data_IF_662043500174
#
_entry.id   IF_662043500174
#
_cell.length_a   1.000
_cell.length_b   1.000
_cell.length_c   1.000
_cell.angle_alpha   90.00
_cell.angle_beta   90.00
_cell.angle_gamma   90.00
#
_symmetry.space_group_name_H-M   'P 1'
#
loop_
_entity.id
_entity.type
_entity.pdbx_description
1 polymer ?
#
# COMPACT_ATOMS: atom_id res chain seq x y z
N UNK A 1 25.44 -23.49 -3.37
CA UNK A 1 25.90 -22.31 -4.29
C UNK A 1 27.48 -21.67 -3.93
N UNK A 2 27.80 -20.92 -5.22
CA UNK A 2 29.34 -20.78 -5.48
C UNK A 2 29.40 -19.96 -4.12
N UNK A 3 30.47 -20.45 -3.83
CA UNK A 3 31.61 -19.39 -2.76
C UNK A 3 31.75 -17.86 -3.40
N UNK A 4 31.18 -16.85 -2.43
CA UNK A 4 31.80 -15.52 -2.68
C UNK A 4 33.03 -15.43 -3.02
N UNK A 5 33.90 -14.80 -3.99
CA UNK A 5 34.88 -14.70 -4.06
C UNK A 5 35.00 -12.75 -4.22
N UNK A 6 36.89 -13.36 -3.43
CA UNK A 6 36.94 -11.42 -3.01
C UNK A 6 36.96 -10.63 -4.91
N UNK A 7 36.17 -9.86 -4.74
CA UNK A 7 36.17 -9.23 -6.66
C UNK A 7 37.65 -8.33 -6.52
N UNK A 8 37.99 -8.97 -7.74
CA UNK A 8 39.31 -7.80 -8.88
C UNK A 8 38.30 -7.11 -9.80
N UNK A 9 38.04 -5.85 -9.75
CA UNK A 9 37.58 -5.37 -10.80
C UNK A 9 37.85 -5.02 -12.06
N UNK A 10 39.17 -5.79 -12.42
CA UNK A 10 39.82 -5.72 -13.54
C UNK A 10 39.70 -7.64 -14.38
N UNK A 11 39.40 -8.43 -13.16
CA UNK A 11 38.96 -9.65 -13.81
C UNK A 11 37.20 -10.30 -13.92
N UNK A 12 36.30 -9.15 -13.22
CA UNK A 12 35.21 -9.63 -13.49
C UNK A 12 35.06 -9.81 -14.72
N UNK A 13 34.45 -10.91 -15.31
CA UNK A 13 33.61 -10.79 -16.86
C UNK A 13 32.56 -10.15 -16.72
N UNK A 14 32.50 -9.38 -18.29
CA UNK A 14 32.01 -8.22 -18.62
C UNK A 14 30.90 -8.82 -19.41
N UNK A 15 30.42 -10.12 -19.21
CA UNK A 15 29.48 -10.44 -19.91
C UNK A 15 28.55 -11.63 -19.37
N UNK A 16 26.92 -11.93 -19.31
CA UNK A 16 26.36 -12.65 -18.80
C UNK A 16 25.73 -12.15 -17.22
N UNK A 17 25.35 -12.47 -16.38
CA UNK A 17 24.58 -12.04 -15.49
C UNK A 17 25.66 -12.32 -14.35
N UNK A 18 26.08 -11.42 -13.51
CA UNK A 18 27.20 -11.19 -12.67
C UNK A 18 26.62 -10.12 -11.25
N UNK A 19 26.62 -10.75 -10.12
CA UNK A 19 25.99 -10.04 -8.46
C UNK A 19 27.18 -10.30 -7.90
N UNK A 20 27.22 -8.78 -7.61
CA UNK A 20 28.54 -8.03 -6.72
C UNK A 20 27.96 -8.01 -5.48
N UNK A 21 28.56 -8.38 -4.33
CA UNK A 21 28.08 -8.00 -3.14
C UNK A 21 28.81 -6.83 -2.54
N UNK A 22 28.28 -5.41 -1.75
CA UNK A 22 29.50 -4.70 -1.33
C UNK A 22 28.53 -4.20 -0.25
N UNK A 23 29.31 -3.62 0.75
CA UNK A 23 29.09 -3.23 1.96
C UNK A 23 29.02 -1.38 2.16
N UNK A 24 28.62 -1.40 2.99
CA UNK A 24 28.80 0.53 3.13
C UNK A 24 30.86 0.71 3.07
N UNK A 25 31.06 1.36 2.55
CA UNK A 25 32.48 1.93 1.94
C UNK A 25 33.41 1.30 1.73
N UNK A 26 32.80 0.03 0.89
CA UNK A 26 33.75 -0.92 0.02
C UNK A 26 33.80 -0.64 -1.33
N UNK A 27 34.25 0.99 -1.74
CA UNK A 27 34.36 1.33 -3.12
C UNK A 27 33.03 0.81 -3.90
N UNK A 28 32.37 0.75 -3.89
CA UNK A 28 30.66 0.72 -4.56
C UNK A 28 31.06 1.20 -6.05
N UNK A 29 31.01 2.73 -5.82
CA UNK A 29 31.01 3.79 -6.74
C UNK A 29 32.15 3.66 -7.70
N UNK A 30 33.35 3.26 -6.91
CA UNK A 30 34.66 3.49 -7.57
C UNK A 30 34.97 2.29 -8.32
N UNK A 31 34.35 0.81 -8.43
CA UNK A 31 34.40 -0.17 -8.72
C UNK A 31 33.57 0.44 -10.02
N UNK A 32 32.23 0.70 -9.90
CA UNK A 32 31.41 0.66 -10.62
C UNK A 32 31.69 1.60 -12.12
N UNK A 33 32.54 2.57 -11.70
CA UNK A 33 33.14 3.49 -12.54
C UNK A 33 34.30 2.56 -13.26
N UNK A 34 35.17 1.69 -12.45
CA UNK A 34 35.84 1.16 -13.01
C UNK A 34 35.35 0.08 -13.90
N UNK A 35 34.43 -0.68 -13.87
CA UNK A 35 33.39 -1.57 -15.32
C UNK A 35 33.45 -0.57 -16.07
N UNK A 36 32.90 0.47 -15.59
CA UNK A 36 32.70 0.94 -17.43
C UNK A 36 33.92 1.63 -17.91
N UNK A 37 35.14 1.80 -17.02
CA UNK A 37 36.22 2.20 -18.11
C UNK A 37 36.29 1.08 -18.96
N UNK A 38 36.09 0.01 -18.40
CA UNK A 38 36.96 -1.33 -18.77
C UNK A 38 35.49 -1.43 -20.03
N UNK A 39 34.28 -1.62 -19.78
CA UNK A 39 33.52 -1.41 -21.16
C UNK A 39 33.73 -0.79 -22.45
N UNK A 40 34.43 0.83 -22.01
CA UNK A 40 34.72 1.69 -23.25
C UNK A 40 35.87 0.96 -24.03
N UNK A 41 36.79 0.27 -23.35
CA UNK A 41 37.77 -0.37 -23.96
C UNK A 41 37.86 -1.46 -24.19
N UNK A 42 37.02 -2.05 -24.08
CA UNK A 42 36.85 -3.62 -24.22
C UNK A 42 37.40 -4.61 -23.46
N UNK A 43 37.71 -4.24 -22.64
CA UNK A 43 38.80 -4.44 -21.77
C UNK A 43 37.76 -6.04 -20.83
N UNK A 44 37.93 -7.17 -21.48
CA UNK A 44 37.91 -8.35 -20.23
C UNK A 44 38.58 -9.34 -21.05
N UNK A 45 39.71 -9.62 -19.77
CA UNK A 45 40.77 -10.20 -19.74
C UNK A 45 40.03 -12.38 -19.61
N UNK A 46 38.21 -12.22 -19.34
CA UNK A 46 38.03 -13.66 -19.42
C UNK A 46 37.49 -14.27 -20.91
N UNK A 47 37.22 -13.16 -22.14
CA UNK A 47 36.43 -13.80 -23.48
C UNK A 47 37.73 -12.89 -24.34
N UNK A 48 38.92 -13.99 -24.60
CA UNK A 48 39.89 -13.08 -25.48
C UNK A 48 39.22 -12.97 -26.73
N UNK A 49 38.35 -13.29 -27.22
CA UNK A 49 37.24 -13.58 -28.06
C UNK A 49 35.83 -12.11 -28.65
N UNK A 50 35.79 -11.68 -26.87
CA UNK A 50 35.31 -10.95 -27.13
C UNK A 50 35.62 -9.41 -26.76
N UNK A 51 36.98 -9.62 -26.12
CA UNK A 51 38.22 -8.64 -26.17
C UNK A 51 38.30 -7.48 -27.18
N UNK A 52 38.06 -6.64 -27.09
CA UNK A 52 37.89 -5.49 -28.19
C UNK A 52 36.57 -5.08 -28.55
N UNK A 53 35.26 -5.68 -27.81
CA UNK A 53 34.17 -4.86 -28.40
C UNK A 53 34.02 -3.91 -27.47
N UNK A 54 34.39 -2.44 -28.20
CA UNK A 54 34.13 -1.19 -27.01
C UNK A 54 32.81 -0.90 -27.50
N UNK A 55 32.34 -0.07 -25.67
CA UNK A 55 31.07 0.58 -25.77
C UNK A 55 31.12 1.97 -26.05
N UNK A 56 29.79 2.87 -26.46
CA UNK A 56 29.97 4.05 -26.12
C UNK A 56 29.42 4.49 -25.29
N UNK A 57 28.94 5.52 -24.57
CA UNK A 57 28.01 6.21 -23.47
C UNK A 57 26.87 5.41 -23.36
N UNK A 58 26.37 5.70 -24.61
CA UNK A 58 24.93 5.20 -25.20
C UNK A 58 24.54 3.87 -24.84
N UNK A 59 25.49 3.06 -25.10
CA UNK A 59 25.65 1.51 -24.95
C UNK A 59 25.51 0.90 -23.66
N UNK A 60 25.91 1.67 -22.73
CA UNK A 60 26.13 1.14 -21.27
C UNK A 60 25.11 1.89 -20.42
N UNK A 61 24.12 1.04 -20.18
CA UNK A 61 22.36 1.31 -19.20
C UNK A 61 22.94 0.86 -17.47
N UNK A 62 23.13 2.56 -16.94
CA UNK A 62 23.03 1.90 -15.54
C UNK A 62 22.14 2.90 -14.42
N UNK A 63 21.73 2.09 -13.64
CA UNK A 63 20.63 2.15 -13.10
C UNK A 63 20.45 2.06 -11.01
N UNK A 64 19.67 3.27 -10.84
CA UNK A 64 20.12 3.62 -9.46
C UNK A 64 18.97 4.44 -9.04
N UNK A 65 18.69 4.20 -7.92
CA UNK A 65 17.23 4.54 -7.10
C UNK A 65 16.92 5.71 -6.61
N UNK A 66 17.85 6.72 -7.01
CA UNK A 66 17.88 8.07 -6.92
C UNK A 66 18.52 9.40 -8.19
N UNK A 67 17.69 10.39 -8.26
CA UNK A 67 18.61 11.08 -9.48
C UNK A 67 19.64 11.79 -8.85
N UNK A 68 19.54 12.28 -7.62
CA UNK A 68 20.74 12.43 -6.37
C UNK A 68 21.86 11.57 -6.98
N UNK A 69 21.92 10.27 -6.57
CA UNK A 69 22.72 9.05 -6.98
C UNK A 69 23.22 9.25 -8.38
N UNK A 70 22.12 9.23 -9.65
CA UNK A 70 22.62 9.11 -10.79
C UNK A 70 23.31 10.09 -10.95
N UNK A 71 22.88 11.38 -10.66
CA UNK A 71 24.18 12.70 -10.91
C UNK A 71 25.37 12.60 -10.32
N UNK A 72 25.41 11.66 -9.15
CA UNK A 72 26.87 11.65 -8.56
C UNK A 72 27.50 10.76 -9.21
N UNK A 73 26.63 9.60 -9.65
CA UNK A 73 27.43 8.47 -10.10
C UNK A 73 27.91 8.67 -11.55
N UNK A 74 27.28 9.66 -12.52
CA UNK A 74 27.86 9.82 -13.47
C UNK A 74 28.87 11.06 -13.41
N UNK A 75 29.17 12.01 -12.50
CA UNK A 75 30.05 12.79 -12.35
C UNK A 75 31.33 11.64 -11.82
N UNK A 76 31.40 10.50 -11.01
CA UNK A 76 32.47 9.69 -10.88
C UNK A 76 33.05 8.39 -11.87
N UNK A 77 32.12 8.10 -12.59
CA UNK A 77 32.62 7.75 -14.12
C UNK A 77 33.15 9.10 -14.62
N UNK A 78 32.62 9.78 -15.22
CA UNK A 78 33.22 10.95 -16.23
C UNK A 78 34.84 11.16 -15.53
N UNK A 79 35.09 11.13 -14.40
CA UNK A 79 36.18 11.30 -13.29
C UNK A 79 37.15 10.01 -14.05
N UNK A 80 36.43 9.18 -13.60
CA UNK A 80 37.34 7.93 -13.67
C UNK A 80 37.85 7.79 -15.33
N UNK A 81 36.66 8.12 -16.01
CA UNK A 81 37.42 8.23 -18.01
C UNK A 81 38.38 9.17 -18.08
N UNK A 82 38.42 10.48 -17.38
CA UNK A 82 39.71 11.38 -17.19
C UNK A 82 40.99 10.74 -16.44
N UNK A 83 40.77 10.50 -15.72
CA UNK A 83 41.64 9.63 -14.62
C UNK A 83 42.66 8.83 -15.37
N UNK A 84 41.98 7.44 -16.37
CA UNK A 84 42.30 6.49 -17.20
C UNK A 84 42.63 7.33 -18.24
N UNK A 85 42.31 7.97 -18.91
CA UNK A 85 42.76 8.36 -19.82
C UNK A 85 44.25 9.33 -19.82
N UNK A 86 44.80 10.12 -18.98
CA UNK A 86 45.43 10.77 -18.19
C UNK A 86 46.67 9.33 -18.14
N UNK A 87 46.10 8.65 -17.55
CA UNK A 87 47.00 7.74 -17.21
C UNK A 87 47.79 6.36 -18.43
N UNK A 88 46.98 6.98 -19.67
CA UNK A 88 47.33 6.13 -20.69
C UNK A 88 48.00 7.29 -21.39
N UNK A 89 48.35 8.43 -21.36
CA UNK A 89 49.13 9.70 -21.93
C UNK A 89 50.11 9.48 -20.90
N UNK A 90 50.21 9.41 -19.99
CA UNK A 90 51.40 9.68 -19.57
C UNK A 90 52.42 8.42 -19.80
N UNK A 91 51.75 7.31 -19.99
CA UNK A 91 52.38 6.37 -20.56
C UNK A 91 53.11 6.29 -21.86
N UNK A 92 52.64 7.17 -22.71
CA UNK A 92 52.78 7.42 -24.29
C UNK A 92 54.29 7.71 -24.17
N UNK A 93 54.53 9.11 -22.87
CA UNK A 93 55.16 10.19 -22.68
C UNK A 93 55.55 11.48 -23.41
N UNK A 94 54.32 11.64 -23.30
CA UNK A 94 53.43 13.25 -23.76
C UNK A 94 53.40 13.82 -22.64
N UNK A 95 53.87 13.32 -21.21
CA UNK A 95 53.21 14.14 -20.25
C UNK A 95 54.65 14.80 -19.80
N UNK A 96 54.55 15.96 -19.61
CA UNK A 96 55.57 16.82 -19.52
C UNK A 96 56.07 16.62 -17.57
N UNK A 97 56.77 16.41 -16.76
CA UNK A 97 57.32 16.08 -15.55
C UNK A 97 56.20 16.53 -14.69
N UNK A 98 55.62 15.76 -13.66
CA UNK A 98 55.56 15.84 -12.33
C UNK A 98 55.41 14.24 -11.54
N UNK A 99 55.94 13.75 -10.53
CA UNK A 99 55.69 12.32 -10.21
C UNK A 99 54.64 12.67 -9.31
N UNK A 100 53.20 12.58 -10.01
CA UNK A 100 52.32 12.23 -9.05
C UNK A 100 52.29 11.10 -7.89
N UNK A 101 51.84 11.30 -6.26
CA UNK A 101 52.47 10.57 -5.69
C UNK A 101 50.96 9.31 -5.91
N UNK A 102 52.02 7.76 -6.20
CA UNK A 102 51.24 6.65 -5.54
C UNK A 102 50.26 6.18 -6.64
N UNK A 103 50.15 6.81 -7.73
CA UNK A 103 49.23 6.22 -8.95
C UNK A 103 48.68 5.53 -8.60
N UNK A 104 46.81 5.71 -9.02
CA UNK A 104 45.82 4.29 -8.78
C UNK A 104 46.68 3.03 -9.02
N UNK A 105 46.85 1.88 -8.35
CA UNK A 105 47.17 0.80 -8.76
C UNK A 105 46.89 0.03 -9.96
N UNK A 106 45.26 0.40 -9.98
CA UNK A 106 44.39 -0.32 -10.90
C UNK A 106 44.80 -0.18 -12.03
N UNK A 107 44.36 1.28 -12.19
CA UNK A 107 45.03 2.02 -13.51
C UNK A 107 46.27 2.03 -14.09
N UNK A 108 47.46 1.86 -13.35
CA UNK A 108 48.37 1.45 -13.94
C UNK A 108 48.22 0.16 -14.39
N UNK A 109 47.24 -1.18 -13.63
CA UNK A 109 47.56 -2.89 -14.09
C UNK A 109 46.54 -2.31 -15.10
N UNK A 110 45.73 -1.47 -15.42
CA UNK A 110 44.83 -1.60 -16.74
C UNK A 110 46.13 -1.08 -17.95
N UNK A 111 46.91 -0.20 -17.76
CA UNK A 111 47.60 0.26 -18.89
C UNK A 111 48.49 -0.67 -19.54
N UNK A 112 49.05 -1.25 -18.52
CA UNK A 112 50.23 -2.77 -18.68
C UNK A 112 49.14 -3.52 -19.03
N UNK A 113 48.08 -3.87 -19.27
CA UNK A 113 47.26 -5.13 -20.18
C UNK A 113 47.56 -4.40 -21.93
N UNK A 114 47.44 -3.17 -22.22
CA UNK A 114 47.66 -2.99 -23.21
C UNK A 114 49.23 -2.81 -23.98
N UNK A 115 49.20 -2.90 -25.31
CA UNK A 115 50.64 -2.61 -25.81
C UNK A 115 51.19 -1.02 -26.08
N UNK A 116 51.77 -0.83 -25.87
CA UNK A 116 52.42 0.77 -26.06
C UNK A 116 51.72 1.29 -27.20
N UNK A 117 51.91 0.79 -28.48
CA UNK A 117 51.34 1.20 -29.57
C UNK A 117 49.71 1.37 -29.96
N UNK A 118 48.36 1.49 -28.75
CA UNK A 118 47.66 1.15 -28.50
C UNK A 118 46.87 2.25 -27.60
N UNK A 119 48.33 3.07 -26.59
CA UNK A 119 48.31 3.65 -25.60
C UNK A 119 47.18 5.17 -25.81
N UNK A 120 47.91 5.60 -26.72
CA UNK A 120 47.36 6.63 -27.92
C UNK A 120 45.65 6.49 -28.04
N UNK A 121 45.44 5.35 -28.57
CA UNK A 121 43.98 5.46 -29.17
C UNK A 121 43.09 5.52 -28.20
N UNK A 122 43.57 4.94 -26.64
CA UNK A 122 43.06 3.85 -25.40
C UNK A 122 42.61 5.80 -24.49
N UNK A 123 43.57 6.55 -24.73
CA UNK A 123 43.33 7.88 -24.10
C UNK A 123 42.32 8.46 -24.50
N UNK A 124 42.46 8.50 -26.26
CA UNK A 124 41.57 8.96 -27.28
C UNK A 124 39.92 8.47 -26.69
N UNK A 125 39.89 7.31 -27.48
CA UNK A 125 38.43 7.05 -26.60
C UNK A 125 37.77 7.43 -25.22
N UNK A 126 38.62 7.10 -24.48
CA UNK A 126 38.04 7.69 -23.05
C UNK A 126 38.04 9.37 -22.76
N UNK A 127 38.25 10.00 -23.44
CA UNK A 127 37.93 11.55 -23.29
C UNK A 127 37.06 11.55 -24.15
N UNK A 128 36.78 10.78 -25.44
CA UNK A 128 36.02 10.52 -26.16
C UNK A 128 34.19 10.84 -25.26
N UNK A 129 35.01 9.47 -24.47
CA UNK A 129 33.37 8.83 -23.49
C UNK A 129 33.46 9.69 -22.93
N UNK A 130 33.96 10.56 -22.27
CA UNK A 130 33.95 11.48 -20.94
C UNK A 130 32.89 12.30 -21.28
N UNK A 131 33.26 13.36 -23.21
CA UNK A 131 32.83 14.14 -23.05
C UNK A 131 30.92 13.85 -23.54
N UNK A 132 30.71 12.47 -24.03
CA UNK A 132 30.05 12.04 -24.61
C UNK A 132 28.49 11.78 -23.09
N UNK A 133 29.56 11.89 -22.17
CA UNK A 133 28.95 11.36 -20.77
C UNK A 133 27.10 11.84 -20.36
N UNK A 134 27.34 13.18 -21.09
CA UNK A 134 25.95 14.05 -20.62
C UNK A 134 24.41 12.88 -21.67
N UNK A 135 24.95 12.43 -22.20
CA UNK A 135 24.06 11.70 -23.28
C UNK A 135 24.16 10.19 -23.08
N UNK A 136 24.90 9.40 -22.20
CA UNK A 136 24.78 8.81 -21.12
C UNK A 136 23.85 7.91 -20.63
N UNK A 137 23.03 6.07 -20.98
CA UNK A 137 22.03 5.69 -19.82
C UNK A 137 22.17 5.80 -19.09
N UNK A 138 22.60 7.16 -18.04
CA UNK A 138 23.04 6.75 -16.76
C UNK A 138 21.59 7.09 -16.18
N UNK A 139 20.96 6.86 -15.25
CA UNK A 139 19.78 7.37 -14.46
C UNK A 139 19.16 6.53 -13.74
N UNK A 140 17.21 7.00 -13.37
CA UNK A 140 16.70 5.92 -12.32
C UNK A 140 15.88 4.91 -13.15
N UNK A 141 15.88 3.73 -12.57
CA UNK A 141 14.87 2.55 -13.25
C UNK A 141 13.50 3.31 -13.96
N UNK A 142 13.17 4.37 -13.47
CA UNK A 142 11.64 5.18 -13.56
C UNK A 142 12.06 6.03 -14.89
N UNK A 143 12.95 6.41 -14.96
CA UNK A 143 13.81 7.36 -15.86
C UNK A 143 13.73 6.73 -17.30
N UNK A 144 14.83 5.77 -17.13
CA UNK A 144 14.71 4.17 -18.19
C UNK A 144 13.45 3.98 -18.72
N UNK A 145 12.56 3.65 -17.86
CA UNK A 145 11.13 2.84 -18.41
C UNK A 145 10.86 3.60 -18.97
N UNK A 146 10.66 4.92 -18.43
CA UNK A 146 9.46 6.53 -19.76
C UNK A 146 9.90 6.41 -20.32
N UNK A 147 11.52 6.87 -21.01
CA UNK A 147 12.52 7.11 -22.46
C UNK A 147 12.17 5.71 -23.16
N UNK A 148 11.93 4.32 -22.50
CA UNK A 148 12.16 3.20 -23.38
C UNK A 148 10.09 3.52 -23.81
N UNK A 149 9.29 3.78 -22.93
CA UNK A 149 7.74 3.80 -23.64
C UNK A 149 7.91 4.95 -24.23
N UNK A 150 8.78 5.81 -24.16
CA UNK A 150 8.36 7.28 -25.69
C UNK A 150 9.04 6.55 -26.61
N UNK A 151 10.25 6.01 -26.28
CA UNK A 151 10.91 5.62 -27.84
C UNK A 151 9.81 4.24 -28.63
N UNK A 152 9.53 3.95 -28.06
CA UNK A 152 8.77 2.68 -28.22
C UNK A 152 7.17 2.64 -27.97
N UNK A 153 6.90 3.77 -28.38
CA UNK A 153 4.88 4.63 -28.34
C UNK A 153 4.10 3.73 -29.68
N UNK A 154 4.77 3.40 -30.37
CA UNK A 154 3.93 2.33 -31.35
C UNK A 154 3.61 1.14 -30.65
N UNK A 155 4.40 0.61 -30.27
CA UNK A 155 4.58 -1.26 -30.02
C UNK A 155 4.06 -1.34 -28.32
N UNK A 156 3.92 0.18 -27.58
CA UNK A 156 3.70 -0.04 -26.24
C UNK A 156 1.82 0.37 -26.55
N UNK A 157 2.03 0.91 -27.34
CA UNK A 157 0.13 2.09 -27.42
C UNK A 157 0.28 3.00 -26.63
N UNK A 158 1.52 3.33 -25.88
CA UNK A 158 1.67 4.45 -25.28
C UNK A 158 1.13 6.14 -26.09
N UNK A 159 0.62 6.84 -25.33
CA UNK A 159 0.43 8.51 -25.89
C UNK A 159 2.34 8.69 -26.13
N UNK A 160 2.45 9.43 -26.92
CA UNK A 160 3.42 10.25 -27.36
C UNK A 160 4.20 11.11 -26.31
N UNK A 161 3.13 12.17 -25.55
CA UNK A 161 3.31 13.22 -24.68
C UNK A 161 2.63 11.58 -23.61
N UNK A 162 3.38 11.38 -22.22
CA UNK A 162 2.97 11.06 -20.98
C UNK A 162 3.26 12.06 -19.80
N UNK A 163 2.43 12.17 -19.25
CA UNK A 163 3.08 13.44 -17.98
C UNK A 163 3.05 12.82 -16.67
N UNK A 164 4.38 12.32 -16.24
CA UNK A 164 4.30 11.79 -14.76
C UNK A 164 3.80 12.50 -14.10
N UNK A 165 2.78 11.77 -12.59
CA UNK A 165 2.40 11.83 -11.93
C UNK A 165 3.24 11.54 -10.64
N UNK A 166 3.55 12.53 -10.15
CA UNK A 166 5.03 12.08 -8.98
C UNK A 166 3.70 11.64 -7.40
N UNK A 167 2.75 12.71 -7.41
CA UNK A 167 1.57 12.39 -6.39
C UNK A 167 0.61 11.74 -6.84
N UNK A 168 -0.31 10.26 -6.37
CA UNK A 168 -1.47 10.07 -6.71
C UNK A 168 -2.42 10.72 -5.67
N UNK A 169 -1.95 10.69 -4.62
CA UNK A 169 -3.20 11.56 -3.54
C UNK A 169 -4.27 11.71 -4.11
N UNK A 170 -3.93 13.48 -4.62
CA UNK A 170 -5.08 13.83 -5.18
C UNK A 170 -6.35 13.40 -5.98
N UNK A 171 -5.96 12.59 -6.91
CA UNK A 171 -6.59 11.62 -7.90
C UNK A 171 -7.11 10.44 -7.07
N UNK A 172 -6.35 9.87 -5.71
CA UNK A 172 -7.07 9.42 -5.13
C UNK A 172 -8.16 9.51 -4.32
N UNK A 173 -8.23 10.62 -3.92
CA UNK A 173 -9.11 11.68 -2.87
C UNK A 173 -10.39 11.78 -4.11
N UNK A 174 -10.22 12.24 -5.22
CA UNK A 174 -11.17 12.84 -6.33
C UNK A 174 -12.07 11.22 -6.44
N UNK A 175 -11.50 10.08 -6.31
CA UNK A 175 -12.27 9.05 -7.06
C UNK A 175 -13.16 8.27 -5.74
N UNK A 176 -12.30 8.23 -4.29
CA UNK A 176 -12.78 8.41 -2.75
C UNK A 176 -14.20 9.14 -2.93
N UNK A 177 -14.52 10.12 -3.22
CA UNK A 177 -15.36 11.15 -3.44
C UNK A 177 -16.72 11.20 -4.67
N UNK A 178 -15.60 10.26 -5.83
CA UNK A 178 -16.94 9.97 -6.92
C UNK A 178 -17.31 8.91 -6.41
N UNK A 179 -16.96 7.37 -5.64
CA UNK A 179 -17.70 6.47 -5.11
C UNK A 179 -18.27 6.92 -4.16
N UNK A 180 -18.03 7.88 -3.68
CA UNK A 180 -19.00 8.50 -2.17
C UNK A 180 -19.99 8.83 -2.17
N UNK A 181 -20.28 9.80 -3.73
CA UNK A 181 -21.54 10.80 -4.07
C UNK A 181 -22.10 9.54 -4.57
N UNK A 182 -21.55 8.55 -5.76
CA UNK A 182 -22.28 7.67 -5.85
C UNK A 182 -22.83 6.31 -5.47
N UNK A 183 -22.63 5.87 -4.60
CA UNK A 183 -22.92 5.04 -3.45
C UNK A 183 -23.79 5.18 -1.92
N UNK A 184 -23.59 6.45 -1.90
CA UNK A 184 -23.93 6.83 -0.35
C UNK A 184 -24.87 8.58 -0.46
N UNK A 185 -24.51 9.18 -1.49
CA UNK A 185 -25.97 10.00 -1.50
C UNK A 185 -27.22 9.29 -1.83
N UNK A 186 -27.92 8.66 -2.64
CA UNK A 186 -28.53 7.92 -2.73
C UNK A 186 -29.65 7.11 -1.97
N UNK A 187 -28.86 6.49 -0.84
CA UNK A 187 -29.53 6.32 0.41
C UNK A 187 -30.35 7.02 1.07
N UNK A 188 -31.37 6.51 1.50
CA UNK A 188 -32.35 7.12 2.68
C UNK A 188 -31.93 7.58 4.03
N UNK A 189 -32.70 8.81 4.28
CA UNK A 189 -31.76 9.62 5.39
C UNK A 189 -31.08 8.82 6.70
N UNK A 190 -31.94 7.70 7.01
CA UNK A 190 -31.55 6.23 7.77
C UNK A 190 -30.98 6.00 7.79
N UNK A 191 -30.95 5.65 6.58
CA UNK A 191 -29.12 4.55 6.41
C UNK A 191 -27.70 5.55 6.14
N UNK A 192 -28.19 6.49 5.45
CA UNK A 192 -27.03 7.42 5.09
C UNK A 192 -26.83 8.07 6.72
N UNK A 193 -27.63 8.19 7.73
CA UNK A 193 -26.76 8.57 9.03
C UNK A 193 -25.79 6.97 9.56
N UNK A 194 -26.54 5.85 9.29
CA UNK A 194 -25.42 4.92 10.04
C UNK A 194 -24.26 5.21 9.14
N UNK A 195 -24.05 5.49 8.22
CA UNK A 195 -23.05 5.02 6.83
C UNK A 195 -22.37 6.14 7.60
N UNK A 196 -22.52 7.45 7.57
CA UNK A 196 -22.12 8.99 8.40
C UNK A 196 -21.81 8.66 9.79
N UNK A 197 -22.17 7.67 10.81
CA UNK A 197 -21.63 7.49 11.73
C UNK A 197 -20.16 6.10 11.91
N UNK A 198 -20.31 5.69 10.83
CA UNK A 198 -19.36 4.70 10.53
C UNK A 198 -18.27 5.51 9.96
N UNK A 199 -18.33 5.93 8.77
CA UNK A 199 -17.32 6.20 7.49
C UNK A 199 -17.15 7.62 8.17
N UNK A 200 -18.32 8.92 8.85
CA UNK A 200 -17.53 10.04 9.25
C UNK A 200 -17.85 10.73 7.45
N UNK A 201 -17.76 10.49 6.59
CA UNK A 201 -17.51 11.45 5.32
C UNK A 201 -16.10 10.52 4.20
N UNK A 202 -16.11 11.07 3.28
CA UNK A 202 -15.44 10.99 1.95
C UNK A 202 -14.06 11.17 2.57
N UNK A 203 -13.79 12.28 3.71
CA UNK A 203 -12.02 12.15 3.85
C UNK A 203 -11.69 11.00 4.83
N UNK A 204 -12.58 10.88 5.87
CA UNK A 204 -12.48 9.01 6.93
C UNK A 204 -12.41 8.05 5.84
N UNK A 205 -13.46 7.97 4.64
CA UNK A 205 -13.07 7.03 4.00
C UNK A 205 -11.97 6.84 3.46
N UNK A 206 -11.69 8.10 2.87
CA UNK A 206 -10.06 8.22 1.85
C UNK A 206 -8.95 7.37 3.06
N UNK A 207 -8.80 7.69 4.60
CA UNK A 207 -8.00 7.56 5.25
C UNK A 207 -8.04 6.10 5.79
N UNK A 208 -9.64 5.66 5.72
CA UNK A 208 -9.27 4.03 5.52
C UNK A 208 -9.09 3.45 4.97
N UNK A 209 -9.03 3.54 3.67
CA UNK A 209 -8.92 2.91 2.44
C UNK A 209 -7.32 2.94 1.94
N UNK A 210 -6.59 4.24 2.23
CA UNK A 210 -5.33 4.45 2.20
C UNK A 210 -4.14 3.27 2.59
N UNK A 211 -4.35 2.46 3.74
CA UNK A 211 -3.30 1.56 4.25
C UNK A 211 -4.00 0.40 3.01
N UNK A 212 -5.06 0.32 2.63
CA UNK A 212 -5.31 -0.99 1.77
C UNK A 212 -5.63 -0.78 0.63
N UNK A 213 -5.21 0.29 -0.08
CA UNK A 213 -4.51 0.55 -2.00
C UNK A 213 -2.86 0.55 -1.70
N UNK A 214 -2.44 0.28 -0.90
CA UNK A 214 -1.26 -0.35 -1.18
C UNK A 214 -0.84 -1.56 -1.46
N UNK A 215 -2.00 -2.42 -0.96
CA UNK A 215 -1.60 -4.21 -0.81
C UNK A 215 -2.13 -5.15 -1.70
N UNK A 216 -1.96 -4.83 -2.73
CA UNK A 216 -2.21 -5.38 -4.15
C UNK A 216 -2.06 -6.89 -4.40
N UNK A 217 -1.47 -7.20 -3.42
CA UNK A 217 -1.52 -8.97 -2.74
C UNK A 217 -2.34 -9.46 -1.77
N UNK A 218 -3.12 -8.48 -0.96
CA UNK A 218 -3.68 -8.79 -0.05
C UNK A 218 -5.37 -9.12 -0.14
N UNK A 219 -5.75 -10.10 0.52
CA UNK A 219 -7.29 -10.71 0.46
C UNK A 219 -7.76 -9.75 1.40
N UNK A 220 -9.15 -8.58 1.24
CA UNK A 220 -9.84 -8.26 2.74
C UNK A 220 -10.93 -9.76 3.07
N UNK A 221 -10.89 -9.69 4.17
CA UNK A 221 -11.33 -11.00 5.24
C UNK A 221 -11.81 -10.02 6.07
N UNK A 222 -13.41 -10.74 6.57
CA UNK A 222 -13.70 -10.38 7.92
C UNK A 222 -13.85 -11.79 8.78
N UNK A 223 -13.98 -11.71 9.90
CA UNK A 223 -13.78 -12.91 10.57
C UNK A 223 -13.33 -13.99 10.19
N UNK A 224 -12.14 -13.87 8.76
CA UNK A 224 -11.83 -14.85 8.67
C UNK A 224 -12.54 -15.55 7.11
N UNK A 225 -13.52 -14.88 6.99
CA UNK A 225 -14.13 -15.01 5.47
C UNK A 225 -13.91 -14.09 4.30
N UNK A 226 -14.25 -14.54 3.22
CA UNK A 226 -14.46 -13.11 2.10
C UNK A 226 -15.03 -12.06 2.12
N UNK A 227 -15.06 -11.21 1.58
CA UNK A 227 -16.39 -10.45 1.84
C UNK A 227 -17.18 -11.18 0.32
N UNK A 228 -18.23 -11.19 0.10
CA UNK A 228 -19.40 -11.48 -0.80
C UNK A 228 -18.89 -10.71 -1.99
N UNK A 229 -18.81 -11.56 -3.16
CA UNK A 229 -18.20 -10.78 -4.57
C UNK A 229 -19.21 -11.26 -5.09
N UNK A 230 -19.73 -10.23 -6.50
CA UNK A 230 -19.75 -8.99 -6.68
C UNK A 230 -19.81 -8.49 -5.37
N UNK A 231 -19.30 -7.25 -5.11
CA UNK A 231 -19.35 -6.53 -3.51
C UNK A 231 -20.84 -5.26 -3.67
N UNK A 232 -21.19 -5.47 -5.12
CA UNK A 232 -22.75 -4.74 -5.60
C UNK A 232 -23.86 -6.26 -4.30
N UNK A 233 -23.71 -7.34 -4.51
CA UNK A 233 -24.70 -7.58 -3.27
C UNK A 233 -24.07 -8.26 -2.28
N UNK A 234 -22.93 -8.17 -1.64
CA UNK A 234 -22.87 -6.94 -0.48
C UNK A 234 -23.36 -5.78 0.21
N UNK A 235 -23.46 -5.03 -0.90
CA UNK A 235 -23.81 -3.98 -0.18
C UNK A 235 -25.64 -3.95 -1.02
N UNK A 236 -26.19 -4.30 -1.56
CA UNK A 236 -27.39 -5.03 -1.63
C UNK A 236 -27.75 -5.73 -0.33
N UNK A 237 -27.44 -6.79 -0.06
CA UNK A 237 -27.29 -7.14 1.68
C UNK A 237 -27.41 -6.59 2.43
N UNK A 238 -26.36 -5.49 2.73
CA UNK A 238 -26.50 -4.29 3.90
C UNK A 238 -28.01 -3.34 3.75
N UNK A 239 -28.09 -3.17 2.49
CA UNK A 239 -29.27 -2.10 2.38
C UNK A 239 -30.62 -2.69 2.58
N UNK A 240 -30.58 -4.20 2.50
CA UNK A 240 -31.16 -5.12 2.54
C UNK A 240 -31.62 -5.46 3.83
N UNK A 241 -30.83 -5.16 4.57
CA UNK A 241 -30.40 -5.83 6.56
C UNK A 241 -30.60 -4.21 7.21
N UNK A 242 -30.29 -3.14 6.39
CA UNK A 242 -31.03 -1.95 7.03
C UNK A 242 -32.47 -1.71 6.68
N UNK A 243 -33.18 -2.14 5.97
CA UNK A 243 -34.70 -2.06 5.54
C UNK A 243 -35.87 -2.99 6.28
N UNK A 244 -34.89 -4.15 6.67
CA UNK A 244 -35.62 -5.37 7.51
C UNK A 244 -35.11 -4.40 8.98
N UNK A 245 -34.95 -4.11 9.78
CA UNK A 245 -34.06 -3.32 11.11
C UNK A 245 -34.89 -2.19 10.81
N UNK A 246 -35.65 -1.10 9.58
CA UNK A 246 -36.35 -0.39 10.01
C UNK A 246 -37.85 -0.46 9.73
N UNK A 247 -38.26 -1.68 9.05
CA UNK A 247 -39.26 -2.48 8.82
C UNK A 247 -40.12 -2.98 10.60
N UNK A 248 -38.89 -3.71 11.26
CA UNK A 248 -38.90 -4.43 12.80
C UNK A 248 -39.00 -3.12 13.54
N UNK A 249 -38.28 -1.87 13.96
CA UNK A 249 -38.68 -1.64 14.11
C UNK A 249 -39.31 -0.32 14.42
N UNK A 250 -40.46 -0.27 12.97
CA UNK A 250 -41.57 0.90 12.79
C UNK A 250 -42.48 -0.40 13.63
N UNK A 251 -42.78 -2.36 13.05
CA UNK A 251 -43.65 -2.91 14.10
C UNK A 251 -43.73 -2.97 15.36
N UNK A 252 -42.17 -2.77 15.70
CA UNK A 252 -41.98 -2.58 17.05
C UNK A 252 -42.41 -1.30 18.14
N UNK A 253 -42.69 -0.28 17.32
CA UNK A 253 -43.00 1.19 17.66
C UNK A 253 -44.53 1.01 17.81
N UNK A 254 -45.23 0.44 16.47
CA UNK A 254 -47.01 0.43 16.11
C UNK A 254 -47.21 -0.78 17.91
N UNK A 255 -46.79 -1.83 17.72
CA UNK A 255 -47.53 -2.74 18.96
C UNK A 255 -47.08 -2.04 20.42
N UNK A 256 -45.83 -1.02 20.48
CA UNK A 256 -45.69 -0.82 21.55
C UNK A 256 -46.87 0.69 21.78
N UNK A 257 -46.86 1.27 21.04
CA UNK A 257 -48.08 2.48 20.80
C UNK A 257 -49.69 1.84 21.31
N UNK A 258 -49.95 0.67 20.66
CA UNK A 258 -50.72 -0.15 20.85
C UNK A 258 -50.86 -0.69 22.38
N UNK A 259 -50.09 -1.74 22.97
CA UNK A 259 -50.23 -2.13 23.74
C UNK A 259 -49.17 -2.13 24.70
N UNK A 260 -48.42 -1.26 24.93
CA UNK A 260 -47.26 -0.58 25.96
C UNK A 260 -47.72 -0.78 27.32
N UNK A 261 -48.88 -0.33 27.41
CA UNK A 261 -49.93 0.01 28.69
C UNK A 261 -50.10 -1.33 29.66
N UNK A 262 -50.16 -1.95 28.64
CA UNK A 262 -50.50 -3.75 28.85
C UNK A 262 -48.92 -4.28 29.61
N UNK A 263 -48.45 -4.48 28.17
CA UNK A 263 -46.90 -4.90 28.24
C UNK A 263 -46.04 -4.22 29.75
N UNK A 264 -45.94 -2.81 30.01
CA UNK A 264 -45.96 -2.54 31.49
C UNK A 264 -46.54 -3.03 32.86
N UNK A 265 -47.68 -3.22 32.88
CA UNK A 265 -48.62 -3.95 33.39
C UNK A 265 -47.94 -5.54 33.89
N UNK A 266 -47.89 -5.99 32.70
CA UNK A 266 -47.85 -7.23 32.53
C UNK A 266 -45.98 -7.53 33.58
N UNK A 267 -45.23 -6.32 33.10
CA UNK A 267 -43.98 -6.45 33.75
C UNK A 267 -44.08 -6.23 35.70
N UNK A 268 -44.93 -4.89 35.32
CA UNK A 268 -45.12 -4.41 36.64
C UNK A 268 -45.60 -5.91 37.87
N UNK A 269 -46.53 -6.82 37.58
CA UNK A 269 -47.21 -7.88 38.11
C UNK A 269 -46.36 -9.15 38.39
N UNK A 270 -45.53 -9.02 37.52
CA UNK A 270 -44.44 -9.83 37.55
C UNK A 270 -42.89 -9.85 38.15
N UNK A 271 -42.84 -8.93 38.23
CA UNK A 271 -41.85 -7.95 39.51
C UNK A 271 -42.13 -7.64 40.80
N UNK A 272 -43.85 -7.15 41.18
CA UNK A 272 -44.40 -7.05 42.42
C UNK A 272 -44.80 -8.85 42.89
N UNK A 273 -44.93 -9.39 41.85
CA UNK A 273 -45.06 -11.20 42.39
C UNK A 273 -43.68 -11.61 42.21
N UNK A 274 -42.13 -11.40 42.47
CA UNK A 274 -41.00 -12.24 42.43
C UNK A 274 -40.99 -13.12 41.29
N UNK A 275 -41.82 -12.83 40.48
CA UNK A 275 -41.72 -14.10 39.04
C UNK A 275 -40.32 -13.55 38.33
N UNK A 276 -39.58 -12.62 38.64
CA UNK A 276 -38.45 -12.28 37.94
C UNK A 276 -37.28 -12.00 38.89
N UNK A 277 -35.76 -12.33 39.06
CA UNK A 277 -35.08 -12.12 39.75
C UNK A 277 -34.64 -10.35 39.86
N UNK A 278 -34.92 -10.10 41.16
CA UNK A 278 -34.89 -8.62 41.94
C UNK A 278 -34.14 -8.06 41.70
N UNK A 279 -32.41 -8.72 41.54
CA UNK A 279 -30.82 -8.13 40.80
C UNK A 279 -31.19 -7.51 39.44
N UNK A 280 -32.22 -8.00 38.97
CA UNK A 280 -31.71 -8.13 37.13
C UNK A 280 -33.04 -6.81 37.08
N UNK A 281 -34.11 -7.03 37.62
CA UNK A 281 -35.77 -6.69 37.26
C UNK A 281 -36.24 -5.71 38.93
N UNK A 282 -35.44 -4.78 38.61
CA UNK A 282 -35.89 -3.18 39.77
C UNK A 282 -37.18 -2.78 39.73
N UNK A 283 -38.33 -2.73 40.44
CA UNK A 283 -39.17 -2.37 40.60
C UNK A 283 -39.46 -0.91 40.25
N UNK A 284 -38.45 -0.18 39.86
CA UNK A 284 -38.36 1.48 38.36
C UNK A 284 -38.08 1.09 37.51
N UNK A 285 -37.90 -0.47 36.73
CA UNK A 285 -37.48 -0.52 35.66
C UNK A 285 -38.51 -0.47 34.73
N UNK A 286 -39.66 -0.67 34.86
CA UNK A 286 -40.65 -0.77 33.75
C UNK A 286 -40.52 0.96 33.81
N UNK A 287 -41.27 1.47 34.59
CA UNK A 287 -40.87 3.50 34.33
C UNK A 287 -39.97 3.69 33.59
N UNK A 288 -38.72 3.13 33.71
CA UNK A 288 -37.59 3.75 33.34
C UNK A 288 -37.77 3.33 31.79
N UNK A 289 -38.17 1.69 31.52
CA UNK A 289 -38.66 1.05 30.08
C UNK A 289 -39.45 2.22 29.68
N UNK A 290 -40.75 3.14 29.70
CA UNK A 290 -41.33 3.62 28.94
C UNK A 290 -40.76 5.31 29.31
N UNK A 291 -40.00 5.79 29.75
CA UNK A 291 -38.99 6.81 29.50
C UNK A 291 -38.42 6.71 28.10
N UNK A 292 -37.62 5.56 28.01
CA UNK A 292 -36.49 5.31 27.20
C UNK A 292 -37.37 5.30 26.09
N UNK A 293 -38.64 4.48 25.52
CA UNK A 293 -39.49 3.93 24.88
C UNK A 293 -39.92 5.53 23.73
N UNK A 294 -40.15 6.56 25.23
CA UNK A 294 -41.35 7.48 24.83
C UNK A 294 -40.16 8.51 24.23
N UNK A 295 -38.76 8.60 24.88
CA UNK A 295 -37.64 9.53 24.12
C UNK A 295 -37.45 8.80 22.47
N UNK A 296 -37.73 7.21 21.99
CA UNK A 296 -37.09 6.41 21.12
C UNK A 296 -38.11 7.06 20.29
N UNK A 297 -39.64 6.94 20.46
CA UNK A 297 -40.59 7.29 19.43
C UNK A 297 -40.66 8.74 19.05
N UNK A 298 -39.87 9.89 19.78
CA UNK A 298 -39.76 11.16 19.28
C UNK A 298 -38.26 11.52 18.43
N UNK A 299 -38.08 10.18 18.15
CA UNK A 299 -36.75 10.19 17.40
C UNK A 299 -34.99 10.70 18.39
N UNK A 300 -34.99 9.93 19.27
CA UNK A 300 -34.04 9.38 20.27
C UNK A 300 -33.92 8.13 19.66
N UNK A 301 -32.40 7.86 20.82
CA UNK A 301 -31.74 6.68 20.31
C UNK A 301 -32.77 5.23 21.13
N UNK A 302 -32.44 4.01 20.34
CA UNK A 302 -33.05 3.12 21.04
C UNK A 302 -32.51 2.75 22.48
N UNK A 303 -33.79 2.40 23.07
CA UNK A 303 -33.20 1.82 25.01
C UNK A 303 -32.06 1.01 24.79
N UNK A 304 -31.21 1.79 25.78
CA UNK A 304 -29.82 0.63 26.16
C UNK A 304 -29.53 -0.96 26.17
N UNK A 305 -31.05 -1.16 26.86
CA UNK A 305 -31.29 -2.57 27.69
C UNK A 305 -32.66 -3.11 26.99
N UNK A 306 -33.00 -2.99 25.85
CA UNK A 306 -34.52 -3.45 25.22
C UNK A 306 -33.85 -5.36 24.95
N UNK A 307 -33.19 -5.38 25.15
CA UNK A 307 -32.72 -6.89 25.33
C UNK A 307 -33.36 -7.83 25.92
N UNK A 308 -33.44 -6.98 27.75
CA UNK A 308 -33.77 -7.29 28.08
C UNK A 308 -35.46 -7.51 28.23
N UNK A 309 -36.71 -7.10 27.88
CA UNK A 309 -37.51 -7.49 27.08
C UNK A 309 -37.55 -8.79 26.28
N UNK A 310 -36.52 -9.35 25.69
CA UNK A 310 -36.72 -10.47 25.06
C UNK A 310 -37.28 -11.82 25.81
N UNK A 311 -38.04 -12.63 25.60
CA UNK A 311 -38.52 -13.89 26.03
C UNK A 311 -37.09 -14.73 26.38
N UNK A 312 -36.47 -14.64 26.00
CA UNK A 312 -35.37 -15.67 25.95
C UNK A 312 -34.42 -14.75 27.39
N UNK A 313 -34.31 -13.42 27.77
CA UNK A 313 -33.75 -12.77 28.75
C UNK A 313 -34.93 -12.87 29.64
N UNK A 314 -36.29 -12.82 29.36
CA UNK A 314 -37.33 -13.00 30.77
C UNK A 314 -37.43 -14.23 31.35
N UNK A 315 -37.34 -14.99 30.02
CA UNK A 315 -37.13 -16.88 31.25
C UNK A 315 -35.75 -17.28 31.50
N UNK A 316 -34.96 -16.56 31.35
CA UNK A 316 -33.33 -16.80 31.49
C UNK A 316 -33.58 -16.09 33.24
N UNK A 317 -34.19 -15.06 33.34
CA UNK A 317 -34.38 -14.03 34.79
C UNK A 317 -35.13 -14.40 35.79
N UNK A 318 -36.46 -15.64 35.46
CA UNK A 318 -37.03 -16.02 36.23
C UNK A 318 -36.76 -16.49 37.71
N UNK A 319 -36.92 -16.64 38.51
CA UNK A 319 -37.33 -16.97 40.17
C UNK A 319 -37.91 -18.59 40.21
N UNK A 320 -36.84 -19.23 40.78
CA UNK A 320 -37.16 -20.98 40.86
C UNK A 320 -38.60 -21.32 41.41
N UNK A 321 -39.36 -22.06 40.04
CA UNK A 321 -40.34 -22.20 40.25
C UNK A 321 -41.64 -21.51 40.02
N UNK A 322 -41.06 -20.13 39.11
CA UNK A 322 -42.07 -19.13 39.13
C UNK A 322 -42.25 -19.31 37.34
N UNK A 323 -41.12 -20.03 36.17
CA UNK A 323 -41.42 -19.83 35.44
C UNK A 323 -42.77 -19.88 34.33
N UNK A 324 -43.65 -19.92 35.32
CA UNK A 324 -45.01 -19.81 34.50
C UNK A 324 -45.71 -18.36 34.87
N UNK A 325 -44.47 -18.06 35.41
CA UNK A 325 -45.53 -16.01 36.08
C UNK A 325 -44.88 -15.27 34.87
N UNK A 326 -43.57 -15.67 34.30
CA UNK A 326 -42.98 -15.02 33.35
C UNK A 326 -43.76 -14.23 32.45
N UNK A 327 -43.81 -12.72 32.37
CA UNK A 327 -44.58 -12.48 31.26
C UNK A 327 -44.49 -12.73 29.77
N UNK A 328 -45.69 -13.07 28.89
CA UNK A 328 -45.94 -13.10 27.41
C UNK A 328 -46.53 -12.29 26.87
N UNK A 329 -46.74 -11.72 25.71
CA UNK A 329 -46.89 -10.73 25.07
C UNK A 329 -46.10 -10.88 23.78
N UNK A 330 -47.05 -10.73 22.28
CA UNK A 330 -46.58 -10.47 21.20
C UNK A 330 -45.36 -9.56 21.22
N UNK A 331 -45.51 -8.15 21.78
CA UNK A 331 -44.36 -7.19 21.51
C UNK A 331 -42.82 -7.61 22.29
N UNK A 332 -42.95 -8.81 23.35
CA UNK A 332 -41.58 -9.04 23.58
C UNK A 332 -41.02 -10.16 22.43
N UNK A 333 -41.92 -10.91 21.62
CA UNK A 333 -41.19 -11.22 20.70
C UNK A 333 -40.57 -10.61 19.21
N UNK A 334 -41.33 -9.12 19.11
CA UNK A 334 -40.84 -7.89 18.62
C UNK A 334 -39.62 -7.74 18.88
N UNK A 335 -39.31 -7.79 19.88
CA UNK A 335 -38.29 -6.68 20.73
C UNK A 335 -36.87 -7.89 20.69
N UNK A 336 -37.36 -9.29 20.66
CA UNK A 336 -36.48 -10.33 20.20
C UNK A 336 -36.01 -10.35 18.45
N UNK A 337 -37.02 -9.98 17.83
CA UNK A 337 -36.76 -10.01 16.28
C UNK A 337 -35.88 -9.02 15.80
N UNK A 338 -36.16 -7.45 16.80
CA UNK A 338 -35.25 -6.31 16.49
C UNK A 338 -33.46 -6.88 16.83
N UNK A 339 -33.77 -7.39 18.37
CA UNK A 339 -32.48 -7.92 18.98
C UNK A 339 -31.48 -8.18 17.69
N UNK A 340 -32.06 -9.20 17.43
CA UNK A 340 -31.25 -10.52 16.31
C UNK A 340 -30.77 -9.97 14.93
N UNK A 341 -31.58 -8.75 14.63
CA UNK A 341 -31.26 -7.76 13.50
C UNK A 341 -29.86 -6.52 13.94
N UNK A 342 -29.73 -6.62 15.25
CA UNK A 342 -28.62 -5.63 15.55
C UNK A 342 -27.36 -6.45 15.52
N UNK A 343 -27.61 -7.83 15.97
CA UNK A 343 -26.29 -8.55 15.88
C UNK A 343 -25.28 -8.80 15.14
N UNK A 344 -25.88 -8.58 13.62
CA UNK A 344 -25.15 -9.08 12.45
C UNK A 344 -25.10 -7.60 11.46
#
# INVERSE_FOLDING_TARGET
>A
MAASQVLSPLDLPLHGLRLIEASAGTGKTYTIAMLYVRLVLGHDRTAPGLAGTSYLPPDILVLTFTEAAAGELRDRIRQRLCEAAGAFRLATGEGGADPQPAGDALLRALVADYPRERHEQCAFLLEQAAQWLDEAAIGTIHGWCLRVLQQHAFDSGSLFAQTLVQDLAPLREQAVRDVWRRWFYPLPVEQAGEIAELLKGPDQLAATLAPLLGADEAQLCHDGMLPPRPWCEAWRGLAQAMKRRDELRAALWAGWREAGSDVLALLRAAIAGKALKNNLYKPAWPDRLAADMAAWLDGGEAPARLDRCAPDSLRAAAAKGREADVPAHAWFDQVAAWCEAGER
#
